data_IF_619060883126
#
_entry.id   IF_619060883126
#
_cell.length_a   1.000
_cell.length_b   1.000
_cell.length_c   1.000
_cell.angle_alpha   90.00
_cell.angle_beta   90.00
_cell.angle_gamma   90.00
#
_symmetry.space_group_name_H-M   'P 1'
#
loop_
_entity.id
_entity.type
_entity.pdbx_description
1 polymer ?
#
# COMPACT_ATOMS: atom_id res chain seq x y z
N UNK A 1 -31.56 -0.74 -2.15
CA UNK A 1 -30.35 -0.90 -2.85
C UNK A 1 -28.99 -1.18 -1.84
N UNK A 2 -28.62 -2.21 -1.77
CA UNK A 2 -27.73 -2.60 -0.92
C UNK A 2 -27.13 -3.88 -1.52
N UNK A 3 -26.35 -3.88 -2.27
CA UNK A 3 -26.22 -5.22 -3.19
C UNK A 3 -24.74 -4.87 -3.49
N UNK A 4 -23.80 -3.39 -3.47
CA UNK A 4 -23.02 -2.83 -4.24
C UNK A 4 -22.08 -2.65 -2.68
N UNK A 5 -21.93 -3.00 -1.54
CA UNK A 5 -21.23 -2.91 -0.19
C UNK A 5 -19.94 -4.10 -0.13
N UNK A 6 -20.68 -5.42 -0.63
CA UNK A 6 -19.85 -6.68 -0.65
C UNK A 6 -18.82 -6.58 -1.64
N UNK A 7 -18.77 -6.43 -2.35
CA UNK A 7 -17.47 -6.47 -3.99
C UNK A 7 -16.56 -4.90 -3.70
N UNK A 8 -17.07 -4.07 -2.87
CA UNK A 8 -15.53 -2.78 -2.59
C UNK A 8 -15.29 -3.59 -1.20
N UNK A 9 -15.57 -4.12 0.07
CA UNK A 9 -15.47 -4.51 0.84
C UNK A 9 -14.11 -5.70 0.73
N UNK A 10 -14.30 -6.29 -0.05
CA UNK A 10 -13.24 -7.07 -0.70
C UNK A 10 -12.03 -6.53 -1.47
N UNK A 11 -12.54 -5.45 -2.23
CA UNK A 11 -10.92 -4.46 -2.70
C UNK A 11 -10.24 -3.86 -1.53
N UNK A 12 -11.09 -3.65 -0.44
CA UNK A 12 -10.24 -3.24 0.83
C UNK A 12 -9.33 -3.50 1.38
N UNK A 13 -10.14 -5.22 1.64
CA UNK A 13 -9.07 -6.16 2.35
C UNK A 13 -7.97 -6.88 1.31
N UNK A 14 -8.58 -6.82 0.27
CA UNK A 14 -6.98 -6.95 -0.56
C UNK A 14 -6.23 -6.70 -0.85
N UNK A 15 -6.29 -4.80 -0.63
CA UNK A 15 -5.04 -3.91 -1.18
C UNK A 15 -4.54 -3.61 0.23
N UNK A 16 -5.13 -4.10 1.54
CA UNK A 16 -4.70 -3.93 2.80
C UNK A 16 -3.93 -4.99 2.79
N UNK A 17 -4.16 -5.74 2.62
CA UNK A 17 -3.04 -7.52 2.99
C UNK A 17 -2.07 -7.10 1.69
N UNK A 18 -2.26 -6.25 0.23
CA UNK A 18 -1.27 -6.55 -0.48
C UNK A 18 -0.51 -5.62 -0.20
N UNK A 19 -0.49 -4.29 1.22
CA UNK A 19 0.21 -3.55 1.82
C UNK A 19 1.06 -3.67 2.87
N UNK A 20 -0.03 -4.69 3.50
CA UNK A 20 1.28 -5.73 4.55
C UNK A 20 2.07 -6.40 4.04
N UNK A 21 1.81 -6.63 2.78
CA UNK A 21 3.05 -8.47 2.33
C UNK A 21 4.26 -6.56 2.08
N UNK A 22 3.77 -5.67 1.27
CA UNK A 22 4.96 -4.91 0.75
C UNK A 22 5.71 -4.18 2.35
N UNK A 23 5.14 -4.17 3.00
CA UNK A 23 5.65 -3.38 4.11
C UNK A 23 6.70 -4.01 4.90
N UNK A 24 6.79 -5.89 4.90
CA UNK A 24 7.87 -6.34 5.20
C UNK A 24 9.08 -6.15 5.37
N UNK A 25 9.58 -5.47 4.41
CA UNK A 25 11.27 -5.08 4.60
C UNK A 25 11.67 -3.82 4.14
N UNK A 26 10.14 -2.91 4.80
CA UNK A 26 10.52 -1.59 5.15
C UNK A 26 11.54 -0.64 6.14
N UNK A 27 11.96 -0.37 5.59
CA UNK A 27 13.10 0.34 6.41
C UNK A 27 13.01 0.19 7.91
N UNK A 28 12.21 1.11 8.50
CA UNK A 28 11.93 1.30 9.92
C UNK A 28 10.89 -0.22 10.28
N UNK A 29 11.17 -1.04 10.08
CA UNK A 29 10.23 -2.34 10.50
C UNK A 29 8.88 -2.74 10.21
N UNK A 30 8.73 -3.65 9.87
CA UNK A 30 7.02 -4.50 10.11
C UNK A 30 6.21 -3.83 11.20
N UNK A 31 6.56 -4.06 12.12
CA UNK A 31 5.23 -3.61 12.86
C UNK A 31 5.39 -1.74 13.39
N UNK A 32 6.27 -1.20 12.58
CA UNK A 32 5.81 0.26 12.49
C UNK A 32 5.34 0.44 11.68
N UNK A 33 5.41 0.04 10.63
CA UNK A 33 4.62 -0.12 9.01
C UNK A 33 3.55 -0.51 9.03
N UNK A 34 3.24 -1.51 9.86
CA UNK A 34 1.47 -2.38 10.18
C UNK A 34 0.84 -1.94 11.13
N UNK A 35 1.26 -0.96 12.46
CA UNK A 35 0.58 -0.02 13.20
C UNK A 35 -0.01 1.58 12.12
N UNK A 36 0.70 2.34 11.77
CA UNK A 36 0.20 3.32 10.71
C UNK A 36 -0.70 3.06 9.65
N UNK A 37 -0.40 1.52 8.89
CA UNK A 37 -1.23 0.98 8.25
C UNK A 37 -2.69 0.47 8.23
N UNK A 38 -2.46 0.18 9.54
CA UNK A 38 -3.74 -0.10 10.20
C UNK A 38 -4.30 0.71 10.94
N UNK A 39 -4.20 1.82 11.06
CA UNK A 39 -4.42 3.27 12.05
C UNK A 39 -4.65 4.16 10.60
N UNK A 40 -4.73 4.13 9.17
CA UNK A 40 -4.93 5.11 8.27
C UNK A 40 -6.14 3.79 7.90
N UNK A 41 -6.54 2.91 7.62
CA UNK A 41 -7.61 2.52 7.02
C UNK A 41 -8.71 2.25 8.04
N UNK A 42 -7.88 1.88 9.50
CA UNK A 42 -9.11 2.52 10.73
C UNK A 42 -9.85 3.67 10.88
N UNK A 43 -9.17 4.70 10.69
CA UNK A 43 -9.56 5.56 11.00
C UNK A 43 -10.91 6.53 10.07
N UNK A 44 -10.54 5.38 8.76
CA UNK A 44 -11.76 5.42 7.56
C UNK A 44 -13.10 4.41 7.53
N UNK A 45 -13.11 3.65 8.78
CA UNK A 45 -13.71 2.69 8.71
C UNK A 45 -15.38 2.51 8.80
N UNK A 46 -15.75 4.62 9.18
CA UNK A 46 -16.76 4.77 9.70
C UNK A 46 -17.66 4.94 7.78
N UNK A 47 -17.19 5.05 6.98
CA UNK A 47 -17.09 5.62 5.53
C UNK A 47 -18.29 4.22 4.94
N UNK A 48 -19.39 5.48 4.67
CA UNK A 48 -20.52 4.25 4.11
C UNK A 48 -20.82 4.64 2.75
N UNK A 49 -20.27 5.79 2.60
CA UNK A 49 -20.33 6.16 0.98
C UNK A 49 -20.04 5.39 -0.13
N UNK A 50 -20.34 5.08 -1.24
CA UNK A 50 -19.74 4.63 -2.32
C UNK A 50 -18.49 4.60 -2.95
N UNK A 51 -19.05 6.15 -3.17
CA UNK A 51 -17.62 6.97 -3.95
C UNK A 51 -16.59 7.48 -2.96
N UNK A 52 -17.01 7.77 -1.79
CA UNK A 52 -16.00 7.82 -0.78
C UNK A 52 -15.16 6.67 -0.52
N UNK A 53 -15.56 5.33 -0.66
CA UNK A 53 -14.64 4.13 -0.41
C UNK A 53 -13.84 4.09 -1.90
N UNK A 54 -14.66 4.19 -3.06
CA UNK A 54 -13.68 4.14 -4.04
C UNK A 54 -12.80 4.84 -4.30
N UNK A 55 -12.67 6.22 -3.71
CA UNK A 55 -11.71 7.19 -3.85
C UNK A 55 -10.17 6.75 -2.92
N UNK A 56 -11.03 6.05 -1.55
CA UNK A 56 -9.84 5.83 -0.70
C UNK A 56 -9.23 4.19 -1.54
N UNK A 57 -9.63 3.44 -2.11
CA UNK A 57 -9.20 2.46 -2.55
C UNK A 57 -8.21 3.09 -3.95
N UNK A 58 -8.65 4.04 -4.72
CA UNK A 58 -7.52 4.52 -5.41
C UNK A 58 -6.58 5.29 -4.94
N UNK A 59 -6.58 5.82 -3.51
CA UNK A 59 -5.30 6.23 -2.58
C UNK A 59 -4.75 5.18 -2.56
N UNK A 60 -5.15 4.21 -1.47
CA UNK A 60 -4.07 2.88 -1.38
C UNK A 60 -3.63 2.39 -2.89
N UNK A 61 -3.98 2.40 -3.81
CA UNK A 61 -3.09 1.86 -4.77
C UNK A 61 -2.38 2.49 -5.07
N UNK A 62 -2.07 4.23 -5.20
CA UNK A 62 -1.80 5.02 -5.65
C UNK A 62 -0.11 5.11 -4.35
N UNK A 63 -0.33 4.92 -3.28
CA UNK A 63 0.33 4.62 -2.53
C UNK A 63 1.25 3.16 -2.13
N UNK A 64 0.56 2.20 -2.81
CA UNK A 64 1.13 0.67 -3.47
C UNK A 64 1.99 0.90 -4.20
N UNK A 65 1.89 1.47 -5.50
CA UNK A 65 2.47 2.09 -6.33
C UNK A 65 3.91 2.89 -6.28
N UNK A 66 3.86 3.76 -5.06
CA UNK A 66 4.99 4.39 -4.72
C UNK A 66 5.92 3.45 -3.96
N UNK A 67 5.42 2.60 -3.02
CA UNK A 67 6.22 1.76 -2.21
C UNK A 67 6.96 0.72 -3.30
N UNK A 68 6.01 0.46 -4.42
CA UNK A 68 6.65 -0.77 -5.31
C UNK A 68 8.05 0.48 -5.98
N UNK A 69 7.77 1.35 -6.47
CA UNK A 69 9.01 2.54 -7.29
C UNK A 69 9.75 2.55 -6.41
N UNK A 70 9.71 2.48 -5.09
CA UNK A 70 11.17 2.70 -4.05
C UNK A 70 11.59 1.32 -3.80
N UNK A 71 11.16 0.08 -4.05
CA UNK A 71 11.55 -1.23 -3.90
C UNK A 71 12.34 -1.26 -5.29
N UNK A 72 11.83 -0.86 -6.52
CA UNK A 72 12.88 -0.89 -8.04
C UNK A 72 13.75 -0.30 -7.99
N UNK A 73 13.55 1.03 -7.33
CA UNK A 73 14.96 2.01 -6.90
C UNK A 73 15.87 1.20 -6.13
N UNK A 74 15.69 1.00 -5.09
CA UNK A 74 16.74 0.26 -4.21
C UNK A 74 17.58 -0.54 -4.77
N UNK A 75 16.38 -1.59 -5.88
CA UNK A 75 17.13 -3.05 -6.26
C UNK A 75 18.27 -2.06 -7.36
N UNK A 76 18.01 -1.00 -8.20
CA UNK A 76 18.56 -0.69 -9.09
C UNK A 76 19.60 0.22 -8.91
N UNK A 77 19.70 1.27 -7.77
CA UNK A 77 20.99 1.58 -6.57
C UNK A 77 22.17 0.23 -6.67
N UNK A 78 21.41 -1.14 -5.78
CA UNK A 78 22.35 -1.76 -5.68
C UNK A 78 22.88 -2.56 -6.86
N UNK A 79 22.28 -2.92 -8.46
CA UNK A 79 22.76 -3.38 -9.12
C UNK A 79 24.05 -2.33 -10.07
N UNK A 80 23.66 -1.28 -9.87
CA UNK A 80 24.42 0.30 -10.84
C UNK A 80 25.37 0.24 -9.73
N UNK A 81 25.62 -0.09 -8.41
CA UNK A 81 26.95 0.11 -7.48
C UNK A 81 27.81 -1.20 -7.99
N UNK A 82 27.57 -2.35 -8.34
CA UNK A 82 27.69 -3.36 -8.34
C UNK A 82 28.33 -3.31 -9.64
N UNK A 83 27.74 -3.09 -11.23
CA UNK A 83 28.45 -3.20 -12.33
C UNK A 83 28.82 -1.87 -12.78
N UNK A 84 28.23 -0.94 -12.64
CA UNK A 84 28.68 0.41 -13.12
C UNK A 84 29.26 1.55 -12.01
N UNK A 85 30.34 1.13 -11.02
CA UNK A 85 31.62 1.63 -10.59
C UNK A 85 31.11 3.43 -11.19
N UNK A 86 31.22 4.48 -10.62
CA UNK A 86 31.28 5.69 -11.08
C UNK A 86 32.49 5.79 -11.36
N UNK A 87 33.95 5.91 -12.44
CA UNK A 87 34.99 6.10 -12.34
C UNK A 87 35.05 7.32 -11.80
#
# INVERSE_FOLDING_TARGET
MSTTTLPLRHQVIRIYKELLYLSRDYPQGYDWARSRLHKAFSSQAHLQDEEAIKNGIKRAEFVKKEIEALYYLKRYRALRERYDPIK
#
